data_IF_347023280830
#
_entry.id   IF_347023280830
#
_cell.length_a   1.000
_cell.length_b   1.000
_cell.length_c   1.000
_cell.angle_alpha   90.00
_cell.angle_beta   90.00
_cell.angle_gamma   90.00
#
_symmetry.space_group_name_H-M   'P 1'
#
loop_
_entity.id
_entity.type
_entity.pdbx_description
1 polymer ?
#
# COMPACT_ATOMS: atom_id res chain seq x y z
N UNK A 1 1.55 13.89 -8.46
CA UNK A 1 1.93 15.72 -7.76
C UNK A 1 2.67 15.32 -6.52
N UNK A 2 2.88 13.86 -5.95
CA UNK A 2 3.64 13.85 -4.53
C UNK A 2 5.53 14.59 -4.79
N UNK A 3 5.91 13.77 -6.05
CA UNK A 3 7.24 14.06 -6.71
C UNK A 3 7.81 15.42 -6.21
N UNK A 4 7.05 16.50 -6.43
CA UNK A 4 7.72 17.77 -6.27
C UNK A 4 8.03 17.95 -4.35
N UNK A 5 7.33 16.88 -3.95
CA UNK A 5 7.56 17.02 -1.68
C UNK A 5 8.78 15.76 -1.71
N UNK A 6 8.85 15.11 -2.08
CA UNK A 6 9.92 13.70 -2.01
C UNK A 6 11.15 14.19 -1.53
N UNK A 7 11.43 15.16 -1.80
CA UNK A 7 12.89 15.35 -1.06
C UNK A 7 12.73 16.34 0.34
N UNK A 8 11.98 17.19 0.44
CA UNK A 8 10.94 16.86 2.00
C UNK A 8 11.16 16.04 2.33
N UNK A 9 10.16 15.06 2.25
CA UNK A 9 10.01 13.89 3.23
C UNK A 9 11.51 12.45 3.18
N UNK A 10 12.19 13.45 2.48
CA UNK A 10 14.08 12.37 2.74
C UNK A 10 14.20 13.42 4.34
N UNK A 11 14.23 14.55 3.58
CA UNK A 11 15.31 15.21 4.89
C UNK A 11 14.50 15.50 5.91
N UNK A 12 13.24 15.33 6.28
CA UNK A 12 12.85 15.13 6.98
C UNK A 12 12.58 13.88 8.27
N UNK A 13 13.67 13.00 7.87
CA UNK A 13 14.13 11.99 8.00
C UNK A 13 12.86 10.90 9.67
N UNK A 14 11.71 10.78 8.72
CA UNK A 14 10.60 10.08 9.17
C UNK A 14 11.19 8.45 9.38
N UNK A 15 10.56 8.06 10.59
CA UNK A 15 10.59 6.58 11.08
C UNK A 15 10.25 5.87 9.81
N UNK A 16 8.77 6.39 9.41
CA UNK A 16 7.85 5.77 8.47
C UNK A 16 7.57 6.38 7.63
N UNK A 17 6.91 6.61 6.56
CA UNK A 17 6.24 7.29 5.21
C UNK A 17 5.22 6.44 5.38
N UNK A 18 3.97 6.88 5.38
CA UNK A 18 2.27 6.00 5.07
C UNK A 18 2.25 6.63 3.68
N UNK A 19 2.25 5.58 2.89
CA UNK A 19 2.02 5.59 1.11
C UNK A 19 0.44 5.21 0.57
N UNK A 20 0.28 5.34 -0.05
CA UNK A 20 -0.67 4.84 -1.08
C UNK A 20 -1.86 3.49 -0.29
N UNK A 21 -2.71 3.94 0.11
CA UNK A 21 -3.69 2.95 0.76
C UNK A 21 -4.69 2.21 -0.60
N UNK A 22 -5.74 1.77 -0.54
CA UNK A 22 -6.46 1.14 -1.17
C UNK A 22 -7.42 1.98 -1.86
N UNK A 23 -7.91 2.57 -1.12
CA UNK A 23 -9.00 4.22 -1.36
C UNK A 23 -7.76 5.13 -2.57
N UNK A 24 -6.94 5.20 -2.07
CA UNK A 24 -6.05 6.23 -2.72
C UNK A 24 -5.56 5.41 -4.16
N UNK A 25 -5.25 4.38 -4.34
CA UNK A 25 -5.10 3.64 -5.35
C UNK A 25 -6.13 3.69 -6.14
N UNK A 26 -7.28 3.20 -5.65
CA UNK A 26 -8.40 3.25 -6.82
C UNK A 26 -8.83 5.02 -8.11
N UNK A 27 -8.79 5.74 -6.61
CA UNK A 27 -8.53 7.37 -7.02
C UNK A 27 -7.78 7.63 -7.97
N UNK A 28 -6.72 7.52 -7.72
CA UNK A 28 -5.63 7.38 -8.62
C UNK A 28 -5.57 6.79 -10.29
N UNK A 29 -6.58 5.90 -10.18
CA UNK A 29 -6.75 5.22 -11.86
C UNK A 29 -8.07 5.50 -11.81
N UNK A 30 -9.06 6.17 -11.43
CA UNK A 30 -10.63 6.94 -11.69
C UNK A 30 -10.09 8.23 -12.04
N UNK A 31 -9.75 9.11 -11.15
CA UNK A 31 -9.55 10.86 -11.49
C UNK A 31 -8.25 11.36 -11.96
N UNK A 32 -7.02 10.48 -11.38
CA UNK A 32 -5.60 11.28 -12.00
C UNK A 32 -5.39 10.50 -13.48
N UNK A 33 -5.58 9.15 -14.12
CA UNK A 33 -5.48 8.59 -14.47
C UNK A 33 -4.13 7.95 -14.74
N UNK A 34 -3.27 7.88 -13.32
CA UNK A 34 -2.24 7.39 -12.83
C UNK A 34 -1.70 6.05 -12.72
N UNK A 35 -1.04 5.25 -12.83
CA UNK A 35 -0.76 3.86 -12.44
C UNK A 35 -0.40 4.08 -11.23
N UNK A 36 -1.04 3.44 -9.94
CA UNK A 36 -0.42 3.80 -9.05
C UNK A 36 0.69 2.84 -8.57
N UNK A 37 0.82 1.79 -9.14
CA UNK A 37 2.53 1.43 -9.30
C UNK A 37 3.65 1.92 -9.07
N UNK A 38 3.50 2.82 -10.84
CA UNK A 38 4.25 3.75 -11.18
C UNK A 38 5.04 4.71 -10.12
N UNK A 39 4.22 5.47 -9.45
CA UNK A 39 3.92 5.92 -8.55
C UNK A 39 4.67 5.82 -7.20
N UNK A 40 4.51 4.72 -6.80
CA UNK A 40 5.26 4.08 -5.51
C UNK A 40 6.37 4.14 -5.77
N UNK A 41 7.13 3.15 -7.04
CA UNK A 41 8.50 3.29 -7.67
C UNK A 41 9.32 4.50 -7.74
N UNK A 42 8.54 5.22 -8.26
CA UNK A 42 9.07 6.66 -8.55
C UNK A 42 9.60 7.33 -7.16
N UNK A 43 8.61 7.52 -6.46
CA UNK A 43 8.75 7.97 -4.83
C UNK A 43 9.87 7.24 -4.13
N UNK A 44 9.67 5.78 -4.06
CA UNK A 44 10.90 5.05 -4.02
C UNK A 44 12.22 5.26 -4.02
N UNK A 45 12.29 5.20 -5.45
CA UNK A 45 13.66 6.47 -5.85
C UNK A 45 14.13 7.32 -5.08
N UNK A 46 13.18 8.13 -4.68
CA UNK A 46 13.86 9.77 -3.87
C UNK A 46 13.57 9.44 -2.62
N UNK A 47 12.99 8.76 -1.78
CA UNK A 47 12.58 8.64 -0.30
C UNK A 47 13.29 7.52 0.04
N UNK A 48 14.62 7.40 0.86
CA UNK A 48 15.24 5.89 1.78
C UNK A 48 14.05 5.67 2.71
N UNK A 49 13.52 6.30 3.23
CA UNK A 49 12.41 6.30 4.54
C UNK A 49 11.67 5.25 3.96
N UNK A 50 11.60 4.15 5.28
CA UNK A 50 10.44 2.82 4.52
C UNK A 50 9.22 2.96 4.23
N UNK A 51 8.26 2.64 3.29
CA UNK A 51 7.00 2.71 2.95
C UNK A 51 5.80 1.82 3.75
N UNK A 52 5.39 2.68 4.12
CA UNK A 52 4.28 1.75 4.92
C UNK A 52 2.48 1.75 4.36
N UNK A 53 1.83 1.03 4.48
CA UNK A 53 0.39 0.87 3.58
C UNK A 53 -0.51 0.29 4.63
N UNK A 54 -1.62 0.82 4.26
CA UNK A 54 -2.92 -0.11 5.06
C UNK A 54 -3.17 -1.00 4.30
N UNK A 55 -3.85 -1.98 4.72
CA UNK A 55 -4.47 -2.96 4.10
C UNK A 55 -6.07 -3.02 4.75
N UNK A 56 -7.08 -3.23 3.59
CA UNK A 56 -8.44 -2.90 4.21
C UNK A 56 -9.01 -4.37 3.84
N UNK A 57 -8.60 -5.39 4.91
CA UNK A 57 -9.67 -6.14 5.17
C UNK A 57 -9.56 -6.97 4.15
N UNK A 58 -10.41 -7.54 3.26
CA UNK A 58 -11.39 -8.24 2.02
C UNK A 58 -12.10 -6.94 1.18
N UNK A 59 -11.40 -5.86 1.46
CA UNK A 59 -11.69 -4.59 0.85
C UNK A 59 -10.37 -3.94 -0.05
N UNK A 60 -9.53 -4.89 -0.68
CA UNK A 60 -8.22 -4.50 -0.78
C UNK A 60 -8.08 -3.39 -1.58
N UNK A 61 -8.99 -2.84 -2.98
CA UNK A 61 -8.71 -1.98 -3.79
C UNK A 61 -9.71 -0.94 -3.56
N UNK A 62 -10.75 -1.20 -3.32
CA UNK A 62 -11.72 -0.08 -2.49
C UNK A 62 -12.72 -0.76 -1.73
N UNK A 63 -13.73 -0.05 -1.52
CA UNK A 63 -15.54 -0.13 -0.39
C UNK A 63 -15.97 -1.47 -0.96
N UNK A 64 -15.27 -2.37 -1.80
CA UNK A 64 -16.20 -3.60 -1.99
C UNK A 64 -15.00 -5.06 -2.03
N UNK A 65 -15.75 -5.81 -1.53
CA UNK A 65 -14.99 -7.15 -1.26
C UNK A 65 -14.41 -7.61 -2.53
N UNK A 66 -13.20 -7.74 -1.90
CA UNK A 66 -12.40 -8.47 -2.92
C UNK A 66 -12.39 -10.30 -3.41
N UNK A 67 -12.06 -11.01 -3.73
CA UNK A 67 -12.10 -12.39 -3.88
C UNK A 67 -10.70 -12.16 -3.29
N UNK A 68 -10.54 -13.52 -2.78
CA UNK A 68 -9.12 -14.16 -1.85
C UNK A 68 -7.82 -13.92 -2.45
N UNK A 69 -7.41 -14.11 -3.60
CA UNK A 69 -6.52 -14.25 -4.75
C UNK A 69 -6.34 -12.83 -5.11
N UNK A 70 -7.00 -11.95 -5.24
CA UNK A 70 -6.60 -10.62 -5.61
C UNK A 70 -5.69 -10.48 -4.61
N UNK A 71 -6.99 -10.13 -3.12
CA UNK A 71 -6.31 -9.87 -2.05
C UNK A 71 -4.85 -10.04 -1.47
N UNK A 72 -4.58 -11.56 -2.01
CA UNK A 72 -3.05 -12.30 -1.58
C UNK A 72 -2.19 -11.68 -2.49
N UNK A 73 -2.73 -11.21 -4.28
CA UNK A 73 -2.06 -10.40 -5.45
C UNK A 73 -1.62 -9.14 -4.35
N UNK A 74 -2.34 -8.54 -4.00
CA UNK A 74 -2.48 -7.28 -3.48
C UNK A 74 -1.04 -7.08 -2.45
N UNK A 75 -1.27 -7.93 -1.88
CA UNK A 75 0.26 -8.17 -0.41
C UNK A 75 1.18 -8.41 -1.33
N UNK A 76 1.67 -9.43 -1.99
CA UNK A 76 2.37 -9.68 -3.02
C UNK A 76 3.28 -8.06 -4.06
N UNK A 77 1.66 -7.25 -4.59
CA UNK A 77 2.46 -6.42 -5.38
C UNK A 77 3.28 -5.32 -4.44
N UNK A 78 2.74 -4.95 -3.24
CA UNK A 78 2.66 -4.30 -2.56
C UNK A 78 4.56 -4.28 -2.28
N UNK A 79 4.55 -4.95 -1.73
CA UNK A 79 5.68 -5.47 -1.20
C UNK A 79 6.72 -5.52 -2.72
N UNK A 80 6.47 -6.44 -4.08
CA UNK A 80 7.27 -5.79 -4.67
C UNK A 80 7.59 -4.56 -5.72
N UNK A 81 6.55 -3.55 -4.76
CA UNK A 81 6.98 -2.29 -5.01
C UNK A 81 7.52 -1.41 -4.36
N UNK A 82 7.85 -1.92 -3.40
CA UNK A 82 9.08 -1.14 -2.02
C UNK A 82 8.21 -0.69 -1.08
N UNK A 83 6.69 -1.24 -0.76
CA UNK A 83 6.78 -1.23 0.63
C UNK A 83 7.11 -2.10 1.61
N UNK A 84 7.59 -1.77 2.84
CA UNK A 84 8.17 -2.61 3.50
C UNK A 84 7.50 -2.76 4.75
N UNK A 85 5.98 -2.21 4.88
CA UNK A 85 5.46 -2.26 6.43
C UNK A 85 4.38 -1.89 5.69
N UNK A 86 2.91 -3.16 6.23
CA UNK A 86 1.43 -3.31 6.33
C UNK A 86 1.02 -3.23 7.46
N UNK A 87 -0.27 -2.66 7.48
CA UNK A 87 -1.06 -2.88 8.49
C UNK A 87 -2.31 -3.18 8.41
N UNK A 88 -3.06 -4.00 8.93
CA UNK A 88 -4.19 -4.43 8.89
C UNK A 88 -5.52 -3.22 8.89
N UNK A 89 -6.86 -3.31 8.62
CA UNK A 89 -7.55 -2.43 9.19
C UNK A 89 -9.14 -3.39 8.84
N UNK A 90 -9.47 -3.70 9.38
CA UNK A 90 -10.61 -4.26 9.59
C UNK A 90 -12.43 -3.59 10.75
N UNK A 91 -13.17 -3.24 10.50
CA UNK A 91 -14.23 -2.49 11.23
C UNK A 91 -14.47 -3.08 11.80
N UNK A 92 -14.44 -4.28 11.65
CA UNK A 92 -15.44 -5.89 12.49
C UNK A 92 -14.41 -6.69 13.94
N UNK A 93 -13.50 -6.00 13.49
CA UNK A 93 -12.21 -6.90 14.11
C UNK A 93 -11.68 -7.98 13.64
N UNK A 94 -12.18 -8.46 12.34
CA UNK A 94 -12.55 -9.86 12.01
C UNK A 94 -11.16 -10.38 11.64
N UNK A 95 -10.10 -11.59 11.73
CA UNK A 95 -9.03 -11.59 12.01
C UNK A 95 -8.70 -12.68 11.23
N UNK A 96 -9.99 -13.53 10.47
CA UNK A 96 -9.87 -14.26 9.67
C UNK A 96 -9.96 -13.73 8.44
N UNK A 97 -10.83 -12.43 8.41
CA UNK A 97 -10.65 -11.73 6.87
C UNK A 97 -8.99 -10.62 6.56
N UNK A 98 -8.29 -10.66 8.06
CA UNK A 98 -7.26 -9.77 7.89
C UNK A 98 -5.81 -10.46 8.02
N UNK A 99 -6.01 -11.42 8.55
CA UNK A 99 -4.38 -12.69 8.91
C UNK A 99 -3.96 -13.00 7.22
N UNK A 100 -4.70 -13.50 6.74
CA UNK A 100 -4.08 -13.71 5.61
C UNK A 100 -2.90 -12.84 4.46
N UNK A 101 -4.02 -11.59 4.53
CA UNK A 101 -3.53 -10.98 3.73
C UNK A 101 -2.07 -10.20 4.20
N UNK A 102 -2.19 -10.26 5.46
CA UNK A 102 -0.87 -9.90 6.22
C UNK A 102 0.47 -10.54 5.99
N UNK A 103 0.03 -12.02 6.14
CA UNK A 103 1.08 -13.57 5.59
C UNK A 103 1.28 -13.35 3.99
N UNK A 104 0.26 -12.77 3.33
CA UNK A 104 0.94 -13.13 2.17
C UNK A 104 2.07 -11.56 1.69
N UNK A 105 1.11 -10.39 2.21
CA UNK A 105 2.78 -9.06 2.46
C UNK A 105 4.17 -10.01 3.12
N UNK A 106 3.96 -10.24 3.62
CA UNK A 106 4.87 -10.93 5.05
C UNK A 106 6.25 -12.21 4.27
N UNK A 107 5.04 -13.20 3.38
CA UNK A 107 5.79 -14.13 2.78
C UNK A 107 6.57 -13.30 1.58
N UNK A 108 6.21 -12.32 0.67
CA UNK A 108 7.11 -11.32 -0.23
C UNK A 108 7.84 -10.55 0.14
N UNK A 109 8.32 -10.15 1.55
CA UNK A 109 9.11 -9.45 2.35
C UNK A 109 8.69 -8.10 2.75
N UNK A 110 7.23 -7.66 2.64
CA UNK A 110 6.70 -6.43 3.26
C UNK A 110 6.58 -6.37 5.17
#
# INVERSE_FOLDING_TARGET
MMLPVADAFEQANFWVVEMIGAVQFDACMRFIGENPWHRIRELRRRISTPFQVIMRSNCALNFDRQPVDINELWGELLAKSGIERVYAFDGLHDYDNTIPQLLSAKAHGA
#
